data_IF_721855534202
#
_entry.id   IF_721855534202
#
_cell.length_a   1.000
_cell.length_b   1.000
_cell.length_c   1.000
_cell.angle_alpha   90.00
_cell.angle_beta   90.00
_cell.angle_gamma   90.00
#
_symmetry.space_group_name_H-M   'P 1'
#
loop_
_entity.id
_entity.type
_entity.pdbx_description
1 polymer ?
#
# COMPACT_ATOMS: atom_id res chain seq x y z
N UNK A 1 -18.71 6.36 8.09
CA UNK A 1 -17.70 6.38 9.62
C UNK A 1 -17.29 7.95 9.17
N UNK A 2 -17.44 7.98 10.64
CA UNK A 2 -16.98 9.52 11.12
C UNK A 2 -15.73 9.07 11.60
N UNK A 3 -14.49 9.49 10.83
CA UNK A 3 -12.97 9.66 10.69
C UNK A 3 -12.87 10.75 11.78
N UNK A 4 -13.60 10.50 12.76
CA UNK A 4 -13.18 11.53 13.85
C UNK A 4 -11.17 11.81 13.88
N UNK A 5 -10.46 12.79 13.51
CA UNK A 5 -8.46 12.40 13.49
C UNK A 5 -8.52 13.02 15.02
N UNK A 6 -8.68 11.82 15.33
CA UNK A 6 -8.19 11.78 17.30
C UNK A 6 -6.68 12.11 17.28
N UNK A 7 -6.14 12.29 16.65
CA UNK A 7 -4.41 12.56 16.41
C UNK A 7 -3.62 13.40 16.17
N UNK A 8 -4.51 14.93 16.18
CA UNK A 8 -3.65 15.91 16.66
C UNK A 8 -2.91 15.99 17.74
N UNK A 9 -1.77 15.18 17.78
CA UNK A 9 -0.33 15.79 18.89
C UNK A 9 0.53 16.76 18.15
N UNK A 10 0.60 17.54 18.96
CA UNK A 10 1.20 18.89 18.71
C UNK A 10 2.48 18.52 17.92
N UNK A 11 3.22 18.77 16.78
CA UNK A 11 4.90 18.46 16.40
C UNK A 11 4.55 17.55 15.41
N UNK A 12 3.44 16.82 14.57
CA UNK A 12 3.67 15.83 13.59
C UNK A 12 3.62 16.63 12.36
N UNK A 13 4.14 16.17 11.52
CA UNK A 13 4.70 16.82 10.49
C UNK A 13 3.86 16.19 9.22
N UNK A 14 3.55 14.91 9.25
CA UNK A 14 2.80 14.01 8.34
C UNK A 14 2.00 13.01 8.79
N UNK A 15 0.87 12.81 7.64
CA UNK A 15 0.03 11.53 8.28
C UNK A 15 0.00 10.31 6.93
N UNK A 16 0.39 9.40 7.76
CA UNK A 16 0.03 8.25 6.99
C UNK A 16 -1.33 7.47 6.76
N UNK A 17 -1.98 7.73 5.39
CA UNK A 17 -2.86 7.60 5.32
C UNK A 17 -3.29 5.97 5.26
N UNK A 18 -4.55 5.10 5.12
CA UNK A 18 -4.89 4.15 5.06
C UNK A 18 -5.13 3.54 3.41
N UNK A 19 -4.34 2.30 3.68
CA UNK A 19 -4.60 1.80 1.92
C UNK A 19 -5.90 2.08 1.30
N UNK A 20 -7.37 1.36 1.96
CA UNK A 20 -8.08 1.14 1.71
C UNK A 20 -9.19 2.40 1.24
N UNK A 21 -7.99 3.53 1.89
CA UNK A 21 -9.29 5.05 1.11
C UNK A 21 -8.91 5.71 -0.12
N UNK A 22 -10.00 5.56 -0.91
CA UNK A 22 -9.97 6.37 -1.78
C UNK A 22 -9.30 7.91 -1.94
N UNK A 23 -9.09 8.37 -3.35
CA UNK A 23 -8.88 9.52 -3.08
C UNK A 23 -9.53 10.79 -3.00
N UNK A 24 -10.46 10.99 -3.32
CA UNK A 24 -12.04 11.25 -2.15
C UNK A 24 -12.13 11.63 -1.22
N UNK A 25 -11.31 10.51 -0.23
CA UNK A 25 -11.35 10.23 1.42
C UNK A 25 -10.59 11.48 1.69
N UNK A 26 -9.32 11.14 0.91
CA UNK A 26 -7.79 11.12 1.07
C UNK A 26 -7.91 12.95 0.66
N UNK A 27 -8.85 13.63 -0.24
CA UNK A 27 -9.01 14.82 -0.49
C UNK A 27 -9.85 15.82 0.89
N UNK A 28 -10.51 14.93 1.73
CA UNK A 28 -11.61 15.40 3.16
C UNK A 28 -10.67 15.63 3.91
N UNK A 29 -9.51 15.01 3.75
CA UNK A 29 -8.64 14.13 5.11
C UNK A 29 -7.87 15.71 4.76
N UNK A 30 -7.32 15.95 3.53
CA UNK A 30 -6.48 17.02 3.61
C UNK A 30 -7.17 18.56 4.12
N UNK A 31 -8.24 18.62 3.63
CA UNK A 31 -9.64 19.61 3.73
C UNK A 31 -9.39 20.43 5.61
N UNK A 32 -9.14 19.04 6.15
CA UNK A 32 -9.93 18.84 7.93
C UNK A 32 -8.57 19.28 8.86
N UNK A 33 -7.68 18.62 7.78
CA UNK A 33 -5.90 19.03 8.89
C UNK A 33 -4.83 20.19 8.19
N UNK A 34 -4.32 20.88 9.48
CA UNK A 34 -3.26 21.74 9.04
C UNK A 34 -2.52 21.79 7.42
N UNK A 35 -2.76 22.80 6.91
CA UNK A 35 -2.24 22.83 5.24
C UNK A 35 -0.70 22.93 5.32
N UNK A 36 0.32 23.20 6.73
CA UNK A 36 1.46 22.41 6.73
C UNK A 36 1.91 21.11 7.34
N UNK A 37 1.01 20.23 7.33
CA UNK A 37 0.86 18.96 7.43
C UNK A 37 0.93 17.79 6.21
N UNK A 38 1.34 17.10 5.83
CA UNK A 38 1.78 16.37 4.96
C UNK A 38 0.81 15.44 4.86
N UNK A 39 0.59 14.80 3.69
CA UNK A 39 -0.13 13.31 3.52
C UNK A 39 0.23 12.72 2.98
N UNK A 40 1.12 11.68 3.42
CA UNK A 40 1.72 9.80 3.00
C UNK A 40 0.51 8.98 2.65
N UNK A 41 1.04 8.18 0.97
CA UNK A 41 -0.24 7.54 0.55
C UNK A 41 -0.14 6.62 0.40
N UNK A 42 -0.30 5.06 0.21
CA UNK A 42 0.40 4.38 -0.53
C UNK A 42 -0.22 4.02 -1.73
N UNK A 43 0.40 3.68 -2.74
CA UNK A 43 0.47 3.99 -3.81
C UNK A 43 0.77 2.85 -4.88
N UNK A 44 1.65 1.66 -4.19
CA UNK A 44 2.54 0.84 -4.99
C UNK A 44 2.58 -0.57 -4.24
N UNK A 45 2.25 -1.56 -4.46
CA UNK A 45 3.04 -3.03 -3.87
C UNK A 45 2.14 -3.37 -3.13
N UNK A 46 2.54 -4.56 -2.04
CA UNK A 46 1.54 -5.52 -1.28
C UNK A 46 0.88 -4.75 -0.26
N UNK A 47 -0.49 -5.20 -0.79
CA UNK A 47 -1.94 -4.86 0.12
C UNK A 47 -1.75 -5.69 1.10
N UNK A 48 -2.01 -5.54 2.65
CA UNK A 48 -2.52 -6.02 3.73
C UNK A 48 -3.29 -6.91 3.47
N UNK A 49 -3.46 -7.59 4.26
CA UNK A 49 -4.44 -8.63 4.60
C UNK A 49 -5.57 -8.53 5.41
N UNK A 50 -5.10 -7.54 6.19
CA UNK A 50 -6.11 -6.86 7.20
C UNK A 50 -6.47 -5.49 7.13
N UNK A 51 -7.30 -5.00 7.43
CA UNK A 51 -7.30 -3.38 7.32
C UNK A 51 -6.16 -2.91 8.07
N UNK A 52 -5.95 -1.75 7.83
CA UNK A 52 -4.47 -1.04 8.16
C UNK A 52 -4.60 -0.55 9.31
N UNK A 53 -3.53 -0.79 9.99
CA UNK A 53 -3.67 -0.80 11.48
C UNK A 53 -4.21 -1.99 12.82
N UNK A 54 -4.58 -2.82 11.94
CA UNK A 54 -5.58 -3.33 13.01
C UNK A 54 -4.90 -5.09 12.73
N UNK A 55 -3.77 -5.41 12.07
CA UNK A 55 -3.06 -6.74 11.69
C UNK A 55 -2.16 -6.83 13.22
N UNK A 56 -2.20 -7.91 13.82
CA UNK A 56 -1.80 -8.70 15.10
C UNK A 56 -0.91 -9.61 14.72
N UNK A 57 -0.46 -10.01 13.82
CA UNK A 57 0.37 -11.10 13.15
C UNK A 57 1.17 -11.16 13.50
N UNK A 58 2.30 -10.18 12.45
CA UNK A 58 3.63 -9.48 12.67
C UNK A 58 3.57 -10.10 14.17
N UNK A 59 3.18 -9.26 14.86
CA UNK A 59 3.59 -8.75 16.68
C UNK A 59 3.51 -10.46 17.08
N UNK A 60 2.05 -10.80 16.75
CA UNK A 60 2.16 -12.54 17.45
C UNK A 60 3.46 -13.44 17.03
N UNK A 61 4.11 -13.13 15.41
CA UNK A 61 5.08 -14.52 15.13
C UNK A 61 6.31 -13.82 15.11
N UNK A 62 6.60 -12.81 15.39
CA UNK A 62 7.88 -11.88 15.43
C UNK A 62 8.09 -11.17 16.38
N UNK A 63 7.28 -10.73 17.23
CA UNK A 63 7.71 -9.25 18.14
C UNK A 63 7.80 -7.79 17.48
N UNK A 64 7.51 -8.17 16.17
CA UNK A 64 7.41 -6.67 15.49
C UNK A 64 6.42 -6.57 14.59
N UNK A 65 6.14 -5.27 15.27
CA UNK A 65 4.63 -4.34 15.09
C UNK A 65 4.76 -3.83 14.08
N UNK A 66 3.66 -4.27 13.18
CA UNK A 66 3.33 -4.21 12.01
C UNK A 66 2.79 -2.49 11.81
N UNK A 67 2.00 -2.26 13.09
CA UNK A 67 1.30 -0.50 13.07
C UNK A 67 2.51 0.17 13.43
N UNK A 68 4.06 0.26 13.44
CA UNK A 68 4.86 0.81 13.86
C UNK A 68 5.74 0.68 12.74
N UNK A 69 5.34 0.36 11.76
CA UNK A 69 6.21 0.04 10.41
C UNK A 69 7.17 -0.70 10.33
N UNK A 70 7.30 -1.84 11.27
CA UNK A 70 8.19 -3.02 11.66
C UNK A 70 7.18 -4.22 11.07
N UNK A 71 6.32 -4.30 10.25
CA UNK A 71 5.77 -5.71 9.56
C UNK A 71 7.09 -6.28 8.95
N UNK A 72 6.91 -7.78 9.45
CA UNK A 72 7.95 -9.05 8.95
C UNK A 72 7.26 -9.55 7.65
N UNK A 73 5.82 -9.17 7.18
CA UNK A 73 5.32 -9.72 6.46
C UNK A 73 5.14 -11.23 6.67
N UNK A 74 4.32 -11.79 7.81
CA UNK A 74 4.24 -13.34 7.96
C UNK A 74 2.87 -13.58 6.88
N UNK A 75 1.67 -12.69 6.57
CA UNK A 75 0.54 -12.92 5.44
C UNK A 75 1.63 -13.39 4.59
N UNK A 76 2.78 -13.60 4.14
CA UNK A 76 3.41 -13.09 2.83
C UNK A 76 4.31 -14.64 3.01
N UNK A 77 4.69 -15.62 3.83
CA UNK A 77 5.07 -16.74 3.91
C UNK A 77 4.81 -18.02 3.44
N UNK A 78 4.97 -18.98 3.43
CA UNK A 78 4.56 -20.22 2.70
C UNK A 78 3.85 -20.57 4.09
N UNK A 79 2.99 -21.27 3.81
CA UNK A 79 2.25 -22.01 5.54
C UNK A 79 1.41 -23.47 4.47
N UNK A 80 1.83 -24.20 5.59
CA UNK A 80 0.94 -25.36 5.59
C UNK A 80 -0.24 -25.84 6.37
N UNK A 81 -1.45 -26.45 6.48
CA UNK A 81 -2.20 -26.56 7.14
C UNK A 81 -1.80 -28.29 7.68
N UNK A 82 -2.02 -28.53 9.10
CA UNK A 82 -1.47 -29.38 9.75
C UNK A 82 -2.87 -29.91 10.33
N UNK A 83 -3.16 -31.23 10.57
CA UNK A 83 -4.39 -31.59 11.02
C UNK A 83 -4.11 -32.11 12.35
N UNK A 84 -4.42 -31.82 13.46
CA UNK A 84 -3.98 -32.15 14.46
C UNK A 84 -3.44 -33.67 15.31
N UNK A 85 -4.75 -34.54 14.61
CA UNK A 85 -4.66 -36.28 14.67
C UNK A 85 -3.68 -36.81 13.69
N UNK A 86 -3.41 -35.87 12.80
CA UNK A 86 -2.17 -36.61 11.91
C UNK A 86 -0.96 -35.88 11.18
N UNK A 87 -0.13 -35.82 13.02
CA UNK A 87 1.03 -34.88 12.81
C UNK A 87 2.07 -35.63 11.85
N UNK A 88 2.66 -34.62 10.86
CA UNK A 88 3.86 -34.71 10.09
C UNK A 88 2.79 -34.83 8.56
N UNK A 89 1.68 -34.86 8.41
CA UNK A 89 0.88 -34.58 7.12
C UNK A 89 0.82 -33.17 6.99
N UNK A 90 1.64 -32.82 5.82
CA UNK A 90 1.19 -31.42 5.65
C UNK A 90 0.54 -31.36 4.04
N UNK A 91 -0.65 -30.37 4.37
CA UNK A 91 -1.66 -29.74 3.10
C UNK A 91 -1.15 -28.53 3.21
N UNK A 92 -0.57 -28.26 1.54
CA UNK A 92 -0.40 -27.10 0.80
C UNK A 92 -1.14 -25.91 0.94
N UNK A 93 -1.40 -24.73 1.50
CA UNK A 93 -2.03 -23.84 0.75
C UNK A 93 -1.62 -23.11 -0.17
N UNK A 94 -2.64 -23.25 -1.23
CA UNK A 94 -2.23 -22.49 -2.57
C UNK A 94 -3.34 -22.03 -3.17
N UNK A 95 -3.19 -21.22 -4.11
CA UNK A 95 -4.87 -20.07 -4.62
C UNK A 95 -4.72 -20.67 -5.99
N UNK A 96 -5.84 -20.76 -6.56
CA UNK A 96 -6.13 -20.76 -7.97
C UNK A 96 -7.44 -19.60 -8.21
N UNK A 97 -8.02 -19.96 -9.19
CA UNK A 97 -8.69 -18.64 -9.83
C UNK A 97 -10.14 -18.71 -9.23
N UNK A 98 -10.54 -19.25 -8.30
CA UNK A 98 -11.85 -19.56 -7.99
C UNK A 98 -11.99 -19.40 -5.84
N UNK A 99 -10.84 -19.19 -5.32
CA UNK A 99 -11.05 -18.57 -4.03
C UNK A 99 -9.30 -18.82 -3.21
N UNK A 100 -9.87 -18.37 -2.44
CA UNK A 100 -8.96 -18.02 -0.92
C UNK A 100 -7.77 -19.24 -0.25
N UNK A 101 -6.97 -18.92 -1.33
CA UNK A 101 -6.03 -19.57 0.18
C UNK A 101 -5.17 -18.75 1.05
N UNK A 102 -5.36 -18.65 1.76
CA UNK A 102 -4.51 -17.40 3.29
C UNK A 102 -4.12 -16.83 2.27
N UNK A 103 -3.85 -15.50 2.68
CA UNK A 103 -3.17 -14.65 2.87
C UNK A 103 -2.56 -13.42 1.29
N UNK A 104 -3.05 -13.99 0.03
CA UNK A 104 -2.62 -13.39 -1.10
C UNK A 104 -3.51 -12.03 -1.72
N UNK A 105 -3.51 -11.18 -1.33
CA UNK A 105 -4.14 -10.08 -2.52
C UNK A 105 -3.17 -10.05 -3.15
N UNK A 106 -4.13 -8.95 -4.94
CA UNK A 106 -2.88 -8.43 -5.56
C UNK A 106 -2.27 -7.22 -4.81
N UNK A 107 -1.51 -6.79 -5.34
CA UNK A 107 -0.95 -5.62 -5.13
C UNK A 107 -1.58 -4.26 -5.88
N UNK A 108 -1.73 -3.35 -4.89
CA UNK A 108 -2.11 -1.98 -5.53
C UNK A 108 -1.70 -1.88 -6.60
N UNK A 109 -1.98 -0.80 -7.01
CA UNK A 109 -1.28 -0.45 -8.10
C UNK A 109 -2.26 1.11 -8.67
N UNK A 110 -2.02 1.96 -8.41
CA UNK A 110 -2.21 3.75 -8.33
C UNK A 110 -2.03 4.54 -9.42
N UNK A 111 -1.08 3.85 -10.56
CA UNK A 111 -0.60 4.55 -11.47
C UNK A 111 -1.23 5.71 -12.33
N UNK A 112 -2.61 5.01 -12.44
CA UNK A 112 -3.90 5.40 -13.54
C UNK A 112 -4.42 7.00 -12.75
N UNK A 113 -3.72 6.85 -11.52
CA UNK A 113 -4.58 8.03 -10.43
C UNK A 113 -3.63 9.07 -9.81
N UNK A 114 -2.47 8.80 -10.43
CA UNK A 114 -1.30 10.13 -9.73
C UNK A 114 -1.82 11.66 -9.91
N UNK A 115 -2.70 11.89 -10.83
CA UNK A 115 -3.35 13.28 -11.16
C UNK A 115 -4.41 13.58 -9.91
N UNK A 116 -5.16 12.49 -9.56
CA UNK A 116 -6.28 12.25 -8.68
C UNK A 116 -5.58 12.55 -7.29
N UNK A 117 -4.42 11.59 -7.00
CA UNK A 117 -3.93 11.76 -5.69
C UNK A 117 -3.15 12.99 -5.48
N UNK A 118 -2.27 13.38 -6.47
CA UNK A 118 -1.97 14.55 -6.07
C UNK A 118 -2.83 15.75 -5.76
N UNK A 119 -3.42 16.25 -6.74
CA UNK A 119 -5.21 17.11 -6.30
C UNK A 119 -6.09 16.99 -5.20
N UNK A 120 -5.83 15.48 -4.56
CA UNK A 120 -6.35 15.46 -3.41
C UNK A 120 -5.46 15.99 -2.29
N UNK A 121 -3.90 16.69 -2.54
CA UNK A 121 -3.13 16.49 -1.63
C UNK A 121 -2.50 15.90 -1.36
N UNK A 122 -2.32 14.55 -1.85
CA UNK A 122 -1.19 13.75 -0.83
C UNK A 122 0.43 14.30 -2.01
N UNK A 123 1.44 14.44 -0.90
CA UNK A 123 2.12 14.94 -0.99
C UNK A 123 3.26 13.99 -1.45
N UNK A 124 3.24 12.66 -0.53
CA UNK A 124 4.44 11.56 -0.20
C UNK A 124 3.28 10.60 -0.93
N UNK A 125 4.17 9.51 -1.92
CA UNK A 125 3.43 8.71 -2.58
C UNK A 125 4.22 7.40 -1.95
N UNK A 126 3.94 6.30 -1.45
CA UNK A 126 4.42 5.15 -0.75
C UNK A 126 4.51 4.53 -1.27
N UNK A 127 5.70 3.01 -2.11
CA UNK A 127 5.39 2.30 -2.34
C UNK A 127 5.95 1.21 -1.26
N UNK A 128 5.26 -0.40 -1.26
CA UNK A 128 5.53 -1.28 -0.28
C UNK A 128 6.53 -2.21 -1.17
N UNK A 129 7.63 -2.39 -0.82
CA UNK A 129 8.64 -3.14 -1.68
C UNK A 129 9.71 -4.17 -0.81
N UNK A 130 9.62 -4.11 0.55
CA UNK A 130 10.55 -4.45 1.78
C UNK A 130 10.45 -5.88 1.44
N UNK A 131 10.06 -6.59 0.35
CA UNK A 131 10.29 -8.05 0.50
C UNK A 131 10.32 -7.96 -1.17
N UNK A 132 10.30 -7.32 -1.80
CA UNK A 132 10.31 -7.26 -3.25
C UNK A 132 12.07 -7.44 -4.06
N UNK A 133 12.47 -7.58 -5.12
CA UNK A 133 13.43 -7.51 -5.59
C UNK A 133 14.50 -5.38 -5.80
N UNK A 134 15.08 -5.56 -5.70
CA UNK A 134 15.70 -4.48 -5.93
C UNK A 134 15.10 -3.81 -7.69
N UNK A 135 15.51 -4.59 -8.70
CA UNK A 135 14.64 -4.14 -10.23
C UNK A 135 13.06 -4.05 -9.83
N UNK A 136 12.11 -4.80 -9.50
CA UNK A 136 10.78 -4.30 -9.02
C UNK A 136 10.96 -2.77 -8.55
N UNK A 137 11.53 -2.52 -7.30
CA UNK A 137 11.55 -1.22 -6.37
C UNK A 137 12.26 0.05 -7.58
N UNK A 138 13.23 -0.73 -8.25
CA UNK A 138 13.40 0.63 -9.36
C UNK A 138 12.51 0.68 -10.40
N UNK A 139 12.01 -0.47 -11.08
CA UNK A 139 10.87 -0.27 -12.13
C UNK A 139 9.97 0.36 -11.97
N UNK A 140 9.32 0.49 -10.47
CA UNK A 140 8.21 0.99 -10.06
C UNK A 140 8.49 2.53 -9.63
N UNK A 141 9.24 2.81 -9.03
CA UNK A 141 9.78 3.83 -8.80
C UNK A 141 9.79 4.71 -9.82
N UNK A 142 10.67 4.69 -10.65
CA UNK A 142 11.14 5.17 -12.46
C UNK A 142 9.34 5.18 -13.13
N UNK A 143 8.29 4.59 -13.10
CA UNK A 143 6.78 4.54 -13.70
C UNK A 143 5.98 5.68 -12.86
N UNK A 144 6.21 6.03 -11.66
CA UNK A 144 5.78 6.99 -10.85
C UNK A 144 6.64 8.16 -11.21
N UNK A 145 7.94 7.96 -10.82
CA UNK A 145 8.40 9.04 -11.41
C UNK A 145 8.07 10.19 -12.29
N UNK A 146 7.95 9.25 -13.39
CA UNK A 146 7.48 9.70 -15.11
C UNK A 146 6.14 10.54 -15.01
N UNK A 147 5.31 9.48 -14.15
CA UNK A 147 4.16 10.09 -14.43
C UNK A 147 3.96 11.15 -13.17
N UNK A 148 4.99 11.21 -12.41
CA UNK A 148 4.63 12.76 -11.20
C UNK A 148 5.47 13.92 -12.15
N UNK A 149 6.59 14.35 -12.80
CA UNK A 149 7.18 14.78 -13.94
C UNK A 149 6.32 15.12 -14.97
N UNK A 150 5.76 14.73 -15.63
CA UNK A 150 4.66 14.86 -16.41
C UNK A 150 3.60 15.77 -16.36
N UNK A 151 2.90 15.13 -14.77
CA UNK A 151 2.28 16.13 -14.17
C UNK A 151 2.23 17.69 -13.97
N UNK A 152 3.92 17.45 -13.20
CA UNK A 152 3.65 19.10 -12.78
C UNK A 152 4.46 19.63 -14.50
N UNK A 153 5.02 18.73 -15.21
CA UNK A 153 5.30 20.00 -16.34
C UNK A 153 3.85 20.49 -17.20
N UNK A 154 3.04 19.89 -16.83
CA UNK A 154 1.50 20.21 -18.07
C UNK A 154 0.69 19.89 -17.55
N UNK A 155 0.10 20.70 -15.99
CA UNK A 155 -0.79 20.13 -15.15
C UNK A 155 -2.89 19.81 -15.83
N UNK A 156 -2.37 20.84 -17.00
CA UNK A 156 -3.79 20.99 -17.45
C UNK A 156 -3.62 20.00 -18.54
N UNK A 157 -2.55 19.74 -19.36
CA UNK A 157 -2.80 18.47 -20.67
C UNK A 157 -2.60 17.32 -19.79
N UNK A 158 -1.83 17.47 -19.16
CA UNK A 158 -1.80 15.55 -18.26
C UNK A 158 -3.01 14.56 -18.92
N UNK A 159 -1.87 13.38 -19.11
CA UNK A 159 -3.19 12.43 -19.77
C UNK A 159 -2.18 11.26 -19.39
N UNK A 160 -2.64 9.70 -18.42
CA UNK A 160 -2.10 8.90 -18.19
C UNK A 160 -1.49 7.88 -19.50
N UNK A 161 -0.30 8.35 -19.49
CA UNK A 161 0.29 7.19 -20.25
C UNK A 161 0.29 5.84 -20.46
N UNK A 162 -0.19 4.96 -21.48
CA UNK A 162 -0.05 3.32 -20.99
C UNK A 162 1.66 2.78 -20.73
N UNK A 163 2.17 3.57 -21.76
CA UNK A 163 3.68 2.89 -21.16
C UNK A 163 4.03 2.65 -20.06
N UNK A 164 3.27 3.40 -19.01
CA UNK A 164 3.82 3.72 -17.69
C UNK A 164 3.05 2.62 -16.75
N UNK A 165 2.07 1.61 -17.41
CA UNK A 165 1.50 0.85 -17.07
C UNK A 165 2.21 -0.67 -17.56
N UNK A 166 2.99 -0.71 -18.57
CA UNK A 166 3.40 -1.77 -19.44
C UNK A 166 4.66 -2.14 -18.52
N UNK A 167 5.49 -0.72 -18.21
CA UNK A 167 6.53 -0.67 -17.70
C UNK A 167 6.54 -1.61 -16.43
N UNK A 168 5.44 -1.22 -15.50
CA UNK A 168 4.93 -1.99 -14.42
C UNK A 168 4.55 -3.41 -14.00
N UNK A 169 4.19 -3.83 -15.84
CA UNK A 169 3.79 -5.35 -15.90
C UNK A 169 5.46 -6.45 -15.49
N UNK A 170 6.37 -5.80 -16.11
CA UNK A 170 7.44 -6.28 -16.20
C UNK A 170 8.29 -6.46 -14.72
N UNK A 171 7.71 -6.04 -13.71
CA UNK A 171 8.28 -5.95 -12.60
C UNK A 171 7.00 -7.10 -11.42
#
# INVERSE_FOLDING_TARGET
LNIEIFWYKPGLKRVVTARELFYKKKKKIRDEIPSDMDIESFVHGAMCISYSGRCLMSNYMTGRDANRGSCAHPCRWKYSLVEEKRPGEYFPIEEDERGTYFFNSKDLCMIEYVKELIEAGVSSFKIEGRVKTPYYVATVVRAYRMAIDEYYRDPENYRFNPIWMEELKKA
#
